data_IF_121854457295
#
_entry.id   IF_121854457295
#
_cell.length_a   1.000
_cell.length_b   1.000
_cell.length_c   1.000
_cell.angle_alpha   90.00
_cell.angle_beta   90.00
_cell.angle_gamma   90.00
#
_symmetry.space_group_name_H-M   'P 1'
#
loop_
_entity.id
_entity.type
_entity.pdbx_description
1 polymer ?
#
# COMPACT_ATOMS: atom_id res chain seq x y z
N UNK A 1 -32.55 48.21 -12.85
CA UNK A 1 -33.00 47.71 -13.34
C UNK A 1 -32.38 46.39 -14.34
N UNK A 2 -31.84 45.41 -13.30
CA UNK A 2 -33.38 44.73 -12.97
C UNK A 2 -34.36 43.92 -13.58
N UNK A 3 -34.89 42.78 -13.54
CA UNK A 3 -33.88 41.42 -12.98
C UNK A 3 -35.01 40.13 -13.91
N UNK A 4 -33.65 38.62 -14.00
CA UNK A 4 -33.75 38.05 -13.19
C UNK A 4 -34.90 37.35 -12.75
N UNK A 5 -35.89 36.09 -12.80
CA UNK A 5 -36.70 35.09 -12.95
C UNK A 5 -36.25 33.74 -11.80
N UNK A 6 -37.33 34.08 -10.74
CA UNK A 6 -37.14 33.04 -9.98
C UNK A 6 -37.23 31.03 -10.18
N UNK A 7 -36.71 30.22 -9.43
CA UNK A 7 -37.50 29.79 -8.39
C UNK A 7 -36.83 28.96 -7.28
N UNK A 8 -37.23 29.14 -6.10
CA UNK A 8 -37.50 28.09 -5.11
C UNK A 8 -36.54 26.76 -4.92
N UNK A 9 -35.63 26.31 -3.82
CA UNK A 9 -36.01 26.82 -2.46
C UNK A 9 -35.93 26.00 -1.45
N UNK A 10 -36.05 26.76 -0.10
CA UNK A 10 -35.81 25.52 1.83
C UNK A 10 -34.33 24.89 1.71
N UNK A 11 -34.03 25.18 2.91
CA UNK A 11 -34.82 25.02 4.64
C UNK A 11 -34.77 24.28 5.23
N UNK A 12 -35.02 23.83 6.12
CA UNK A 12 -34.22 24.32 7.56
C UNK A 12 -33.22 23.10 8.21
N UNK A 13 -32.22 23.81 9.31
CA UNK A 13 -31.94 24.92 10.50
C UNK A 13 -32.52 24.02 11.96
N UNK A 14 -31.63 24.89 13.05
CA UNK A 14 -31.60 24.70 14.28
C UNK A 14 -31.08 23.05 15.30
N UNK A 15 -30.37 22.96 16.03
CA UNK A 15 -29.97 23.49 16.92
C UNK A 15 -28.78 22.46 17.74
N UNK A 16 -28.47 22.59 19.12
CA UNK A 16 -28.63 23.42 20.23
C UNK A 16 -28.96 23.07 21.38
N UNK A 17 -28.53 22.37 22.58
CA UNK A 17 -27.35 22.99 23.44
C UNK A 17 -27.02 22.36 24.84
N UNK A 18 -25.86 22.22 25.46
CA UNK A 18 -25.68 21.86 26.75
C UNK A 18 -26.51 21.64 28.05
N UNK A 19 -25.90 20.06 28.64
CA UNK A 19 -25.45 20.52 30.34
C UNK A 19 -24.71 19.50 30.63
N UNK A 20 -24.34 19.54 32.25
CA UNK A 20 -22.77 18.64 32.51
C UNK A 20 -23.50 17.95 33.94
N UNK A 21 -22.95 16.79 34.57
CA UNK A 21 -22.50 16.47 35.80
C UNK A 21 -20.89 15.54 36.09
N UNK A 22 -20.47 15.93 37.37
CA UNK A 22 -19.37 15.20 37.67
C UNK A 22 -19.57 14.46 39.12
N UNK A 23 -18.31 14.04 39.63
CA UNK A 23 -17.90 13.45 40.81
C UNK A 23 -18.76 11.84 40.95
N UNK A 24 -17.62 11.19 41.71
CA UNK A 24 -16.77 11.06 43.06
C UNK A 24 -16.19 9.40 42.78
N UNK A 25 -15.00 9.03 43.29
CA UNK A 25 -13.97 9.47 44.46
C UNK A 25 -12.51 9.01 44.38
N UNK A 26 -11.60 9.04 44.96
CA UNK A 26 -10.62 8.10 45.17
C UNK A 26 -9.61 6.93 44.77
N UNK A 27 -8.38 6.83 44.98
CA UNK A 27 -7.43 7.88 46.11
C UNK A 27 -6.19 7.40 45.85
N UNK A 28 -5.08 8.27 46.55
CA UNK A 28 -3.49 8.40 46.28
C UNK A 28 -3.08 8.58 47.79
N UNK A 29 -2.11 7.47 47.72
CA UNK A 29 -1.29 6.87 49.27
C UNK A 29 0.17 7.05 48.50
N UNK A 30 1.29 7.52 49.41
CA UNK A 30 2.91 7.04 48.70
C UNK A 30 3.32 6.73 50.42
N UNK A 31 4.06 6.00 50.34
CA UNK A 31 4.73 5.75 51.72
C UNK A 31 6.01 4.83 50.92
N UNK A 32 7.24 5.38 51.44
CA UNK A 32 8.82 5.16 51.56
C UNK A 32 9.10 4.44 52.30
N UNK A 33 10.35 3.46 52.46
CA UNK A 33 11.20 2.16 53.02
C UNK A 33 11.62 1.14 52.82
N UNK A 34 13.14 1.38 53.10
CA UNK A 34 14.10 1.23 52.80
C UNK A 34 14.19 0.51 54.50
N UNK A 35 14.70 -1.06 54.77
CA UNK A 35 15.45 -1.40 55.27
C UNK A 35 15.50 -2.83 54.83
N UNK A 36 17.26 -3.31 55.87
CA UNK A 36 17.47 -5.06 55.87
C UNK A 36 16.82 -5.63 56.91
N UNK A 37 16.91 -7.23 56.23
CA UNK A 37 18.20 -7.85 56.74
C UNK A 37 17.58 -9.30 56.82
N UNK A 38 18.52 -10.59 57.01
CA UNK A 38 18.51 -11.59 57.03
C UNK A 38 18.40 -13.26 56.19
N UNK A 39 19.51 -13.73 55.87
CA UNK A 39 20.20 -15.08 55.73
C UNK A 39 20.42 -15.71 56.66
N UNK A 40 20.01 -16.83 56.89
CA UNK A 40 19.89 -18.16 56.52
C UNK A 40 18.55 -19.13 56.75
N UNK A 41 18.69 -20.62 56.77
CA UNK A 41 19.93 -21.39 56.46
C UNK A 41 18.98 -22.36 55.36
N UNK A 42 19.91 -23.78 54.70
CA UNK A 42 19.79 -25.03 54.31
C UNK A 42 18.02 -25.50 53.68
N UNK A 43 18.00 -26.62 52.89
CA UNK A 43 18.89 -27.54 52.73
C UNK A 43 18.72 -28.15 51.36
N UNK A 44 20.42 -29.05 51.23
CA UNK A 44 20.61 -29.96 49.59
C UNK A 44 19.53 -30.90 48.88
N UNK A 45 20.14 -31.18 48.02
CA UNK A 45 21.51 -31.06 47.19
C UNK A 45 21.09 -31.91 45.84
N UNK A 46 22.00 -31.61 44.79
CA UNK A 46 22.58 -32.75 43.72
C UNK A 46 21.52 -32.45 42.39
N UNK A 47 22.41 -32.66 41.04
CA UNK A 47 23.53 -32.57 40.51
C UNK A 47 23.76 -31.95 38.82
N UNK A 48 24.87 -31.78 38.62
CA UNK A 48 25.91 -32.26 38.44
C UNK A 48 25.40 -33.26 36.76
N UNK A 49 26.03 -32.59 35.65
CA UNK A 49 27.28 -31.94 35.03
C UNK A 49 27.03 -31.21 33.31
N UNK A 50 27.69 -30.23 33.31
CA UNK A 50 27.76 -29.96 32.20
C UNK A 50 28.96 -30.51 31.20
N UNK A 51 28.92 -30.60 29.80
CA UNK A 51 30.42 -30.66 28.94
C UNK A 51 31.78 -31.08 29.21
N UNK A 52 31.78 -32.19 28.49
CA UNK A 52 33.57 -31.94 27.68
C UNK A 52 33.24 -32.85 26.12
N UNK A 53 34.61 -32.51 25.37
CA UNK A 53 34.56 -33.05 24.19
C UNK A 53 35.94 -33.75 23.97
N UNK A 54 35.87 -34.65 23.23
CA UNK A 54 37.33 -35.17 22.73
C UNK A 54 36.84 -36.09 21.29
N UNK A 55 38.52 -35.84 20.61
CA UNK A 55 38.53 -36.76 19.50
C UNK A 55 39.54 -37.79 19.19
N UNK A 56 38.99 -39.05 18.30
CA UNK A 56 39.73 -39.90 17.88
C UNK A 56 39.88 -39.73 15.97
N UNK A 57 41.16 -40.40 15.64
CA UNK A 57 41.92 -40.26 14.12
C UNK A 57 41.57 -41.81 13.46
N UNK A 58 41.37 -41.71 11.63
CA UNK A 58 41.74 -42.31 10.90
C UNK A 58 40.91 -43.64 10.66
N UNK A 59 40.72 -43.93 9.12
CA UNK A 59 41.59 -43.22 7.93
C UNK A 59 40.35 -43.47 6.81
N UNK A 60 40.83 -43.71 5.54
CA UNK A 60 41.97 -43.80 4.76
C UNK A 60 42.12 -42.69 3.40
N UNK A 61 43.03 -42.95 2.42
CA UNK A 61 42.82 -42.15 0.88
C UNK A 61 43.08 -43.85 -0.51
N UNK A 62 43.51 -43.47 -1.83
CA UNK A 62 42.31 -42.85 -2.20
C UNK A 62 42.77 -44.07 -3.96
N UNK A 63 42.69 -43.50 -5.00
CA UNK A 63 42.14 -42.69 -6.14
C UNK A 63 41.99 -42.77 -7.04
N UNK A 64 41.36 -41.99 -7.99
CA UNK A 64 41.65 -41.70 -9.40
C UNK A 64 41.54 -40.11 -9.59
N UNK A 65 42.46 -39.40 -11.06
CA UNK A 65 42.12 -37.94 -11.02
C UNK A 65 40.97 -37.79 -11.95
N UNK A 66 40.53 -36.50 -12.51
CA UNK A 66 41.27 -35.48 -12.63
C UNK A 66 40.23 -34.09 -13.51
N UNK A 67 40.76 -33.17 -13.35
CA UNK A 67 42.24 -31.78 -12.76
C UNK A 67 41.99 -30.69 -12.81
N UNK A 68 42.27 -29.23 -12.40
CA UNK A 68 42.05 -28.32 -12.77
C UNK A 68 43.80 -27.86 -13.36
N UNK A 69 43.57 -26.51 -13.62
CA UNK A 69 44.30 -25.47 -13.25
C UNK A 69 44.48 -23.83 -13.27
N UNK A 70 44.27 -23.55 -12.32
CA UNK A 70 44.43 -22.11 -11.90
C UNK A 70 45.91 -21.33 -11.89
N UNK A 71 46.25 -20.23 -12.11
CA UNK A 71 45.65 -18.74 -11.56
C UNK A 71 46.36 -17.60 -11.68
N UNK A 72 46.15 -16.42 -11.46
CA UNK A 72 46.69 -15.06 -11.10
C UNK A 72 47.60 -14.41 -11.91
N UNK A 73 47.56 -12.99 -11.95
CA UNK A 73 48.41 -12.08 -11.78
C UNK A 73 48.36 -10.94 -11.28
N UNK A 74 49.31 -10.12 -10.81
CA UNK A 74 49.79 -9.37 -9.47
C UNK A 74 49.40 -7.59 -9.64
N UNK A 75 48.50 -6.96 -8.62
CA UNK A 75 49.28 -5.85 -7.94
C UNK A 75 50.35 -4.70 -8.91
N UNK A 76 50.23 -3.51 -8.48
CA UNK A 76 51.09 -2.69 -9.28
C UNK A 76 50.66 -1.11 -8.38
N UNK A 77 51.30 -0.65 -7.56
CA UNK A 77 50.87 0.75 -7.07
C UNK A 77 51.46 2.37 -7.60
N UNK A 78 50.24 3.27 -7.73
CA UNK A 78 50.39 4.44 -6.64
C UNK A 78 51.65 5.68 -7.42
N UNK A 79 51.79 6.86 -6.99
CA UNK A 79 52.46 8.10 -7.01
C UNK A 79 52.27 8.77 -7.70
N UNK A 80 51.51 9.93 -7.66
CA UNK A 80 52.47 11.20 -8.43
C UNK A 80 52.89 12.03 -9.43
N UNK A 81 52.77 13.02 -10.00
CA UNK A 81 53.52 14.66 -10.16
C UNK A 81 52.97 15.31 -11.24
N UNK A 82 52.64 16.80 -10.87
CA UNK A 82 52.51 17.99 -11.84
C UNK A 82 53.23 18.66 -12.81
N UNK A 83 53.38 18.90 -13.54
CA UNK A 83 53.72 20.31 -14.48
C UNK A 83 52.47 20.88 -15.64
N UNK A 84 51.60 21.93 -15.62
CA UNK A 84 52.44 23.04 -15.52
C UNK A 84 53.83 23.45 -16.77
N UNK A 85 53.26 24.15 -17.99
CA UNK A 85 53.25 24.86 -19.08
C UNK A 85 52.58 25.98 -19.28
N UNK A 86 52.85 27.04 -18.64
CA UNK A 86 51.96 28.41 -19.64
C UNK A 86 53.21 28.82 -20.66
N UNK A 87 52.50 28.90 -21.96
CA UNK A 87 53.52 30.34 -22.67
C UNK A 87 52.88 31.54 -22.99
N UNK A 88 53.05 32.18 -23.22
CA UNK A 88 52.64 33.32 -24.20
C UNK A 88 51.74 33.17 -25.24
N UNK A 89 50.70 34.04 -26.10
CA UNK A 89 50.74 35.26 -26.24
C UNK A 89 51.68 35.52 -26.85
N UNK A 90 50.87 36.39 -28.02
CA UNK A 90 51.36 36.87 -29.37
C UNK A 90 50.04 38.25 -29.65
N UNK A 91 50.22 38.92 -29.78
CA UNK A 91 49.25 39.72 -30.14
C UNK A 91 49.41 40.01 -31.86
N UNK A 92 48.25 39.84 -32.91
CA UNK A 92 48.54 40.91 -33.62
C UNK A 92 46.94 41.15 -33.94
N UNK A 93 46.86 42.29 -35.36
CA UNK A 93 45.87 42.92 -35.18
C UNK A 93 45.19 42.97 -36.75
N UNK A 94 43.75 43.35 -36.93
CA UNK A 94 43.02 44.30 -37.66
C UNK A 94 42.27 43.06 -38.47
N UNK A 95 40.32 42.92 -38.20
CA UNK A 95 39.97 42.29 -38.86
C UNK A 95 38.02 43.30 -38.68
N UNK A 96 37.88 44.24 -39.74
CA UNK A 96 36.81 44.96 -39.95
C UNK A 96 35.39 44.24 -40.24
N UNK A 97 34.16 44.94 -39.80
CA UNK A 97 32.60 44.79 -40.78
C UNK A 97 31.74 43.55 -39.78
N UNK A 98 30.60 44.33 -39.41
CA UNK A 98 29.63 43.44 -39.02
C UNK A 98 27.92 43.23 -39.90
N UNK A 99 27.77 42.23 -39.30
CA UNK A 99 26.61 42.40 -40.31
C UNK A 99 25.30 42.60 -40.02
N UNK A 100 24.54 43.88 -40.68
CA UNK A 100 23.66 44.42 -40.26
C UNK A 100 21.96 44.23 -39.98
N UNK A 101 21.36 44.70 -39.00
CA UNK A 101 20.28 44.33 -38.60
C UNK A 101 18.91 45.35 -39.69
N UNK A 102 18.29 44.60 -40.08
CA UNK A 102 17.52 45.25 -41.08
C UNK A 102 16.49 46.51 -39.82
N UNK A 103 16.45 47.80 -39.98
CA UNK A 103 15.13 48.63 -39.19
C UNK A 103 14.42 48.30 -39.92
N UNK A 104 12.92 48.41 -40.37
CA UNK A 104 11.76 48.77 -40.70
C UNK A 104 11.20 49.94 -40.03
N UNK A 105 11.48 50.98 -40.74
CA UNK A 105 10.37 52.21 -40.39
C UNK A 105 9.14 52.48 -41.03
N UNK A 106 8.24 52.58 -40.20
CA UNK A 106 6.70 52.78 -40.81
C UNK A 106 6.39 54.73 -41.17
N UNK A 107 6.48 55.23 -42.37
CA UNK A 107 6.40 57.20 -41.67
C UNK A 107 4.79 57.05 -42.24
N UNK A 108 4.45 58.00 -41.19
CA UNK A 108 3.23 58.52 -41.16
C UNK A 108 2.82 59.76 -41.81
N UNK A 109 1.94 59.45 -42.42
CA UNK A 109 1.09 60.61 -43.32
C UNK A 109 1.02 61.80 -43.18
N UNK A 110 1.30 62.67 -44.46
CA UNK A 110 0.31 63.47 -44.55
C UNK A 110 -0.18 63.75 -46.29
N UNK A 111 -1.09 65.00 -46.36
CA UNK A 111 -1.99 65.02 -47.51
C UNK A 111 -0.80 66.27 -48.57
N UNK A 112 -1.23 66.93 -49.49
CA UNK A 112 -1.69 67.27 -50.04
C UNK A 112 -1.64 67.45 -51.66
N UNK A 113 -3.47 67.67 -52.67
CA UNK A 113 -3.49 68.50 -53.84
C UNK A 113 -2.61 67.98 -54.95
N UNK A 114 -3.14 67.54 -55.81
CA UNK A 114 -3.06 67.61 -57.79
C UNK A 114 -3.73 68.98 -57.99
N UNK A 115 -3.71 69.56 -58.94
CA UNK A 115 -3.56 68.88 -60.72
C UNK A 115 -2.46 69.18 -61.26
N UNK A 116 -3.15 68.93 -63.02
CA UNK A 116 -3.56 69.45 -64.43
C UNK A 116 -1.48 69.22 -64.72
N UNK A 117 -1.46 69.40 -65.89
CA UNK A 117 -2.46 68.85 -66.94
C UNK A 117 -0.98 68.22 -68.43
N UNK A 118 -1.74 67.63 -69.89
CA UNK A 118 -1.57 67.67 -70.98
C UNK A 118 0.31 68.20 -71.56
N UNK A 119 0.19 66.60 -72.47
CA UNK A 119 0.61 66.88 -73.89
C UNK A 119 2.22 67.00 -74.46
N UNK A 120 2.31 66.94 -75.95
CA UNK A 120 2.18 65.38 -76.29
C UNK A 120 3.07 65.60 -77.36
N UNK A 121 3.45 64.41 -78.17
CA UNK A 121 3.69 63.52 -79.61
C UNK A 121 5.03 64.30 -79.45
N UNK A 122 6.14 63.74 -79.60
CA UNK A 122 7.43 63.64 -80.99
C UNK A 122 7.96 62.47 -81.40
N UNK A 123 7.92 61.83 -82.03
CA UNK A 123 8.38 60.55 -82.71
C UNK A 123 9.24 60.66 -83.89
N UNK A 124 10.03 59.28 -83.25
CA UNK A 124 11.07 58.73 -84.94
C UNK A 124 11.43 57.59 -84.57
N UNK A 125 11.22 56.59 -85.45
CA UNK A 125 11.48 55.27 -85.32
C UNK A 125 12.94 54.70 -85.46
N UNK A 126 13.42 53.48 -84.65
CA UNK A 126 14.70 52.84 -85.14
C UNK A 126 15.41 52.02 -84.59
N UNK A 127 14.63 50.85 -83.42
CA UNK A 127 15.45 50.37 -82.45
C UNK A 127 14.21 48.76 -82.37
N UNK A 128 13.98 48.39 -83.06
CA UNK A 128 13.11 46.68 -83.16
C UNK A 128 14.23 45.82 -83.52
N UNK A 129 15.28 45.42 -82.94
CA UNK A 129 15.66 44.59 -82.86
C UNK A 129 17.07 44.01 -82.07
N UNK A 130 16.64 44.20 -80.45
CA UNK A 130 16.99 43.98 -79.56
C UNK A 130 16.20 43.81 -78.22
N UNK A 131 15.16 43.86 -78.48
CA UNK A 131 13.79 43.60 -76.96
C UNK A 131 13.53 41.79 -77.60
N UNK A 132 13.89 41.86 -78.28
CA UNK A 132 12.75 40.07 -78.04
C UNK A 132 13.70 39.06 -77.73
N UNK A 133 14.75 39.11 -78.11
CA UNK A 133 16.48 38.26 -77.15
C UNK A 133 15.84 37.77 -75.64
N UNK A 134 16.05 39.34 -75.14
CA UNK A 134 15.96 39.74 -74.08
C UNK A 134 14.55 39.52 -73.21
N UNK A 135 13.49 39.51 -73.68
CA UNK A 135 12.25 38.97 -73.21
C UNK A 135 12.43 37.64 -73.62
N UNK A 136 13.09 36.91 -74.35
CA UNK A 136 13.23 35.55 -74.05
C UNK A 136 13.95 34.66 -73.16
N UNK A 137 14.72 35.45 -72.81
CA UNK A 137 15.76 35.37 -71.46
C UNK A 137 15.36 35.54 -70.61
N UNK A 138 14.38 36.47 -70.11
CA UNK A 138 13.08 36.83 -69.12
C UNK A 138 12.18 35.74 -68.96
N UNK A 139 12.01 35.28 -70.15
CA UNK A 139 10.94 34.08 -69.97
C UNK A 139 11.44 32.82 -70.00
N UNK A 140 12.48 32.77 -70.27
CA UNK A 140 12.96 31.13 -70.01
C UNK A 140 12.78 31.57 -68.63
N UNK A 141 13.72 32.31 -67.83
CA UNK A 141 14.20 32.55 -66.72
C UNK A 141 13.10 32.40 -65.76
N UNK A 142 12.10 33.30 -66.32
CA UNK A 142 10.67 32.72 -65.50
C UNK A 142 9.99 31.29 -65.77
N UNK A 143 10.18 31.17 -66.82
CA UNK A 143 10.24 29.49 -66.86
C UNK A 143 10.46 28.62 -66.49
N UNK A 144 12.02 28.43 -65.59
CA UNK A 144 12.82 27.65 -65.06
C UNK A 144 12.30 28.05 -63.95
N UNK A 145 12.06 29.02 -63.18
CA UNK A 145 11.76 29.93 -61.84
C UNK A 145 10.04 29.37 -61.54
N UNK A 146 9.36 29.28 -62.58
CA UNK A 146 8.08 28.46 -62.16
C UNK A 146 8.00 26.77 -62.11
N UNK A 147 8.84 26.30 -63.28
CA UNK A 147 8.76 24.77 -64.04
C UNK A 147 9.37 23.87 -62.39
N UNK A 148 10.41 24.34 -61.88
CA UNK A 148 10.78 23.84 -60.38
C UNK A 148 9.92 23.76 -59.57
N UNK A 149 8.92 24.33 -59.05
CA UNK A 149 7.69 24.19 -57.92
C UNK A 149 6.65 23.66 -58.72
N UNK A 150 6.64 23.97 -60.29
CA UNK A 150 5.07 23.17 -60.44
C UNK A 150 5.61 21.73 -60.90
N UNK A 151 6.92 21.09 -61.13
CA UNK A 151 7.27 20.17 -61.35
C UNK A 151 7.33 19.26 -59.90
N UNK A 152 7.59 19.85 -58.76
CA UNK A 152 7.29 19.50 -56.90
C UNK A 152 5.63 19.48 -56.98
N UNK A 153 4.90 20.46 -57.32
CA UNK A 153 3.60 20.19 -57.44
C UNK A 153 2.91 18.98 -58.13
N UNK A 154 3.53 18.32 -59.07
CA UNK A 154 3.21 17.62 -60.11
C UNK A 154 3.34 16.29 -59.35
N UNK A 155 4.68 15.91 -59.22
CA UNK A 155 5.25 14.91 -58.49
C UNK A 155 4.71 14.35 -56.78
N UNK A 156 3.96 15.81 -56.34
CA UNK A 156 3.45 15.78 -54.72
C UNK A 156 1.78 15.31 -55.35
N UNK A 157 1.45 15.85 -56.45
CA UNK A 157 0.08 15.60 -56.97
C UNK A 157 0.31 14.06 -56.85
N UNK A 158 1.26 13.43 -57.90
CA UNK A 158 1.88 12.45 -58.58
C UNK A 158 1.58 11.07 -57.34
N UNK A 159 2.09 11.21 -56.08
CA UNK A 159 2.57 10.80 -54.89
C UNK A 159 1.32 10.76 -54.10
N UNK A 160 0.01 11.97 -54.14
CA UNK A 160 -1.08 11.67 -53.35
C UNK A 160 -1.65 11.08 -54.33
N UNK A 161 -1.56 10.81 -55.74
CA UNK A 161 -2.53 9.98 -56.62
C UNK A 161 -2.27 8.32 -56.40
N UNK A 162 -1.43 7.96 -55.49
CA UNK A 162 -0.76 6.65 -55.06
C UNK A 162 -0.80 6.33 -53.81
N UNK A 163 -1.06 7.19 -52.88
CA UNK A 163 -1.46 6.90 -51.66
C UNK A 163 -2.72 7.09 -51.28
N UNK A 164 -3.46 7.88 -51.94
CA UNK A 164 -5.13 8.00 -51.77
C UNK A 164 -5.54 6.65 -52.42
N UNK A 165 -4.98 5.43 -51.91
CA UNK A 165 -5.47 4.32 -52.36
C UNK A 165 -6.03 3.84 -51.22
N UNK A 166 -5.59 4.76 -49.87
CA UNK A 166 -6.78 4.51 -48.70
C UNK A 166 -7.77 5.43 -49.10
N UNK A 167 -8.94 5.09 -48.86
CA UNK A 167 -10.35 6.19 -48.80
C UNK A 167 -9.85 7.28 -47.57
N UNK A 168 -9.47 8.20 -47.81
CA UNK A 168 -9.73 9.51 -47.73
C UNK A 168 -11.40 9.17 -47.92
N UNK A 169 -11.71 9.22 -46.80
CA UNK A 169 -13.63 9.33 -46.68
C UNK A 169 -13.62 10.47 -47.44
N UNK A 170 -14.37 11.01 -48.60
CA UNK A 170 -14.56 11.76 -48.86
C UNK A 170 -15.61 12.67 -48.19
N UNK A 171 -15.25 13.65 -47.03
CA UNK A 171 -15.86 14.21 -46.31
C UNK A 171 -16.65 15.07 -46.64
N UNK A 172 -17.41 15.06 -46.63
CA UNK A 172 -18.93 16.29 -47.70
C UNK A 172 -18.33 17.29 -47.48
N UNK A 173 -18.75 17.87 -48.45
CA UNK A 173 -18.14 19.67 -48.92
C UNK A 173 -18.00 20.38 -47.90
N UNK A 174 -19.87 20.24 -47.47
CA UNK A 174 -20.72 20.86 -46.10
C UNK A 174 -19.62 20.96 -45.14
N UNK A 175 -19.13 19.21 -44.73
CA UNK A 175 -18.33 19.01 -43.37
C UNK A 175 -16.88 19.62 -43.64
N UNK A 176 -15.88 19.44 -44.87
CA UNK A 176 -14.97 20.23 -44.72
C UNK A 176 -15.33 21.91 -44.57
N UNK A 177 -16.43 22.18 -45.35
CA UNK A 177 -16.43 23.82 -45.00
C UNK A 177 -16.56 23.99 -43.43
N UNK A 178 -17.56 23.36 -43.01
CA UNK A 178 -17.39 23.51 -41.41
C UNK A 178 -16.06 23.43 -40.88
N UNK A 179 -15.23 22.38 -41.40
CA UNK A 179 -13.75 22.40 -40.69
C UNK A 179 -12.95 23.78 -40.60
N UNK A 180 -12.99 24.14 -42.17
CA UNK A 180 -12.54 25.49 -42.41
C UNK A 180 -13.41 26.79 -41.58
N UNK A 181 -14.47 26.36 -41.10
CA UNK A 181 -15.67 27.79 -40.43
C UNK A 181 -14.97 27.36 -39.14
N UNK A 182 -14.81 25.82 -38.63
CA UNK A 182 -13.79 25.79 -37.06
C UNK A 182 -12.47 26.41 -37.05
N UNK A 183 -11.61 26.19 -38.24
CA UNK A 183 -10.24 26.74 -38.15
C UNK A 183 -10.29 28.06 -38.56
N UNK A 184 -11.01 29.69 -39.22
CA UNK A 184 -11.33 30.01 -39.36
C UNK A 184 -11.81 31.29 -37.88
N UNK A 185 -12.90 30.81 -37.17
CA UNK A 185 -12.95 30.81 -35.73
C UNK A 185 -12.14 30.78 -34.59
N UNK A 186 -11.00 29.78 -34.79
CA UNK A 186 -9.90 29.43 -33.78
C UNK A 186 -8.56 30.72 -33.77
N UNK A 187 -8.72 30.72 -35.62
CA UNK A 187 -7.70 31.48 -36.03
C UNK A 187 -8.25 33.13 -35.43
N UNK A 188 -9.31 33.27 -35.45
CA UNK A 188 -10.16 34.77 -34.80
C UNK A 188 -9.81 34.45 -33.57
N UNK A 189 -10.43 33.36 -32.76
CA UNK A 189 -10.59 33.81 -31.37
C UNK A 189 -8.71 33.98 -30.94
N UNK A 190 -8.11 33.10 -31.10
CA UNK A 190 -6.10 33.47 -31.14
C UNK A 190 -5.77 34.53 -31.69
N UNK A 191 -6.33 35.46 -32.71
CA UNK A 191 -6.02 37.10 -32.90
C UNK A 191 -6.33 38.00 -31.92
N UNK A 192 -7.79 37.81 -31.58
CA UNK A 192 -8.46 38.63 -30.26
C UNK A 192 -7.57 37.96 -28.87
N UNK A 193 -7.44 36.73 -28.41
CA UNK A 193 -6.79 36.48 -27.30
C UNK A 193 -5.18 37.04 -27.23
N UNK A 194 -4.47 37.46 -28.52
CA UNK A 194 -3.35 37.93 -28.72
C UNK A 194 -3.37 39.67 -28.75
N UNK A 195 -4.25 39.94 -29.09
CA UNK A 195 -4.93 41.32 -29.10
C UNK A 195 -4.80 41.70 -27.66
N UNK A 196 -5.68 40.99 -26.63
CA UNK A 196 -5.96 41.29 -25.16
C UNK A 196 -4.61 41.11 -24.48
N UNK A 197 -3.78 40.25 -25.03
CA UNK A 197 -2.44 39.74 -24.24
C UNK A 197 -1.16 40.95 -24.71
N UNK A 198 -1.72 41.06 -25.75
CA UNK A 198 -0.25 42.62 -26.04
C UNK A 198 -0.97 43.93 -25.44
N UNK A 199 -2.27 43.94 -25.30
CA UNK A 199 -2.61 45.16 -24.93
C UNK A 199 -3.12 45.58 -23.08
N UNK A 200 -2.40 43.99 -22.53
CA UNK A 200 -2.80 43.94 -21.23
C UNK A 200 -1.20 44.26 -20.71
N UNK A 201 -0.80 43.60 -21.35
CA UNK A 201 1.27 43.25 -21.30
C UNK A 201 1.47 44.75 -21.31
N UNK A 202 0.96 45.43 -22.52
CA UNK A 202 1.28 47.28 -22.87
C UNK A 202 0.77 47.52 -21.63
N UNK A 203 -0.25 47.97 -21.04
CA UNK A 203 -0.69 48.71 -19.72
C UNK A 203 0.10 48.29 -18.78
N UNK A 204 0.71 47.06 -18.43
CA UNK A 204 1.47 46.75 -17.22
C UNK A 204 2.79 47.39 -17.50
N UNK A 205 3.23 47.39 -18.77
CA UNK A 205 4.43 48.00 -18.65
C UNK A 205 4.05 49.27 -18.62
N UNK A 206 3.59 49.87 -18.93
CA UNK A 206 3.19 51.68 -18.69
C UNK A 206 2.81 52.06 -17.06
N UNK A 207 2.01 51.07 -16.49
CA UNK A 207 1.74 51.21 -14.84
C UNK A 207 3.21 50.93 -13.96
N UNK A 208 3.98 50.28 -14.24
CA UNK A 208 5.25 49.37 -13.69
C UNK A 208 6.41 50.49 -14.42
N UNK A 209 6.18 51.42 -15.44
CA UNK A 209 6.97 52.53 -15.67
C UNK A 209 6.35 53.95 -14.98
N UNK A 210 5.29 54.06 -14.66
CA UNK A 210 5.02 55.53 -13.59
C UNK A 210 5.55 54.65 -12.75
N UNK A 211 5.40 53.92 -11.91
CA UNK A 211 5.90 53.23 -10.60
C UNK A 211 6.83 53.80 -10.53
N UNK A 212 7.80 53.23 -11.36
CA UNK A 212 9.25 53.18 -11.45
C UNK A 212 9.79 54.86 -11.87
N UNK A 213 8.85 56.11 -12.33
CA UNK A 213 9.05 57.20 -12.18
C UNK A 213 9.11 57.81 -11.25
N UNK A 214 7.66 57.71 -10.64
CA UNK A 214 7.25 58.27 -9.24
C UNK A 214 8.24 58.04 -8.01
N UNK A 215 9.01 56.87 -8.20
CA UNK A 215 9.85 55.90 -7.40
C UNK A 215 11.29 56.89 -7.53
N UNK A 216 12.09 57.22 -8.76
CA UNK A 216 13.32 58.01 -8.87
C UNK A 216 12.58 59.37 -8.71
N UNK A 217 11.74 59.89 -8.91
CA UNK A 217 11.14 60.96 -8.63
C UNK A 217 11.73 61.63 -7.10
N UNK A 218 10.79 60.96 -6.41
CA UNK A 218 10.94 60.63 -5.04
C UNK A 218 12.40 60.80 -4.45
N UNK A 219 13.26 59.72 -4.99
CA UNK A 219 14.33 59.56 -4.66
C UNK A 219 15.55 60.41 -4.87
N UNK A 220 15.03 61.59 -6.18
CA UNK A 220 15.79 62.12 -6.47
C UNK A 220 15.74 63.76 -5.74
N UNK A 221 14.06 63.43 -5.23
CA UNK A 221 14.14 64.64 -3.87
C UNK A 221 14.51 64.51 -2.76
N UNK A 222 14.63 63.46 -2.22
CA UNK A 222 15.24 62.88 -1.04
C UNK A 222 16.57 63.18 -1.04
N UNK A 223 17.38 63.28 -2.52
CA UNK A 223 18.80 62.80 -2.61
C UNK A 223 19.10 64.51 -2.72
N UNK A 224 18.26 65.45 -3.05
CA UNK A 224 18.70 67.13 -3.36
C UNK A 224 18.61 67.56 -2.40
N UNK A 225 17.52 66.84 -1.32
CA UNK A 225 17.37 67.48 0.24
C UNK A 225 18.78 67.10 1.42
N UNK A 226 19.36 66.05 1.00
CA UNK A 226 20.45 65.53 1.80
C UNK A 226 21.43 66.00 1.38
N UNK A 227 21.56 66.45 -0.29
CA UNK A 227 22.47 66.79 -0.20
C UNK A 227 22.88 68.84 -0.17
N UNK A 228 21.62 69.13 -0.04
CA UNK A 228 21.30 70.65 0.61
C UNK A 228 21.58 70.66 1.85
N UNK A 229 21.38 69.84 2.54
CA UNK A 229 21.52 69.72 4.44
C UNK A 229 23.39 69.27 4.56
N UNK A 230 23.77 68.61 3.79
CA UNK A 230 25.52 68.32 3.60
C UNK A 230 25.99 69.54 3.75
N UNK A 231 25.40 70.53 2.82
CA UNK A 231 26.06 71.71 2.12
C UNK A 231 25.98 72.17 3.25
N UNK A 232 24.61 72.96 4.00
CA UNK A 232 24.03 73.78 4.62
C UNK A 232 25.22 73.39 6.36
N UNK A 233 25.56 71.94 6.69
CA UNK A 233 25.78 72.08 7.87
C UNK A 233 27.53 72.00 8.12
N UNK A 234 27.95 71.65 6.51
CA UNK A 234 29.56 71.53 6.52
C UNK A 234 29.77 73.05 6.46
N UNK A 235 29.63 73.66 5.45
CA UNK A 235 29.58 75.34 5.61
C UNK A 235 29.53 75.77 7.14
N UNK A 236 28.08 75.91 7.51
CA UNK A 236 28.28 76.40 8.81
C UNK A 236 29.02 75.98 9.96
N UNK A 237 29.77 74.21 9.67
CA UNK A 237 30.49 74.31 10.66
C UNK A 237 32.07 74.79 10.24
N UNK A 238 32.50 74.86 9.26
CA UNK A 238 33.91 75.39 8.54
C UNK A 238 33.46 76.65 8.76
N UNK A 239 32.87 77.43 8.62
CA UNK A 239 32.54 79.18 8.55
C UNK A 239 33.71 79.61 9.64
N UNK A 240 33.39 78.77 11.12
CA UNK A 240 34.10 79.39 12.26
C UNK A 240 35.11 79.17 11.85
N UNK A 241 36.17 78.63 11.37
CA UNK A 241 37.61 78.49 11.32
C UNK A 241 38.06 78.95 10.23
N UNK A 242 37.40 78.63 8.61
CA UNK A 242 38.10 79.32 7.45
C UNK A 242 37.09 80.48 6.99
N UNK A 243 36.35 81.37 7.66
CA UNK A 243 35.25 81.75 7.11
C UNK A 243 34.07 81.69 5.72
N UNK A 244 33.09 82.53 5.66
CA UNK A 244 32.27 81.74 5.10
C UNK A 244 32.04 81.06 3.65
N UNK A 245 33.28 82.48 2.92
CA UNK A 245 33.48 82.22 1.66
C UNK A 245 34.57 81.42 1.13
N UNK A 246 35.55 81.19 2.06
CA UNK A 246 36.44 80.03 1.79
C UNK A 246 35.77 78.34 2.32
N UNK A 247 35.04 78.33 3.26
CA UNK A 247 34.32 77.18 3.55
C UNK A 247 33.61 76.79 3.04
N UNK A 248 32.41 77.49 2.20
CA UNK A 248 31.82 77.95 0.96
C UNK A 248 32.51 76.99 -0.52
N UNK A 249 33.58 77.42 -0.62
CA UNK A 249 34.11 77.30 -1.89
C UNK A 249 34.89 75.89 -1.89
N UNK A 250 35.39 75.20 -0.99
CA UNK A 250 36.17 74.26 -0.31
C UNK A 250 34.77 72.99 -0.07
N UNK A 251 33.95 73.71 0.20
CA UNK A 251 32.61 72.40 0.16
C UNK A 251 32.20 72.06 -1.14
N UNK A 252 31.94 73.28 -1.71
CA UNK A 252 31.28 72.85 -3.28
C UNK A 252 32.76 72.12 -4.13
N UNK A 253 33.74 72.23 -3.58
CA UNK A 253 34.86 71.62 -4.48
C UNK A 253 34.98 70.30 -4.06
N UNK A 254 34.68 69.77 -2.69
CA UNK A 254 34.41 68.47 -2.41
C UNK A 254 33.12 67.74 -2.75
N UNK A 255 31.97 68.56 -2.70
CA UNK A 255 30.83 68.12 -3.18
C UNK A 255 30.60 67.53 -5.25
N UNK A 256 31.06 68.65 -5.95
CA UNK A 256 31.71 68.05 -7.24
C UNK A 256 32.49 67.25 -7.21
N UNK A 257 33.31 66.75 -6.70
CA UNK A 257 34.61 65.43 -6.85
C UNK A 257 33.75 64.58 -6.41
N UNK A 258 32.65 64.75 -4.99
CA UNK A 258 31.65 63.25 -4.83
C UNK A 258 30.79 62.66 -5.97
N UNK A 259 30.06 64.11 -6.50
CA UNK A 259 29.56 63.44 -7.34
C UNK A 259 29.86 62.62 -8.77
N UNK A 260 31.18 63.09 -9.17
CA UNK A 260 31.73 62.43 -10.37
C UNK A 260 32.17 61.16 -9.88
N UNK A 261 32.47 60.79 -8.89
CA UNK A 261 32.53 59.71 -7.87
C UNK A 261 31.22 58.89 -8.10
N UNK A 262 30.54 59.31 -7.61
CA UNK A 262 28.86 58.56 -7.67
C UNK A 262 28.69 58.41 -9.60
N UNK A 263 28.83 59.38 -10.11
CA UNK A 263 28.49 59.02 -11.35
C UNK A 263 29.10 58.20 -12.47
N UNK A 264 30.55 57.92 -12.13
CA UNK A 264 31.01 56.69 -12.61
C UNK A 264 30.87 55.50 -11.73
N UNK A 265 30.27 55.56 -10.49
CA UNK A 265 29.82 54.52 -9.60
C UNK A 265 28.50 54.05 -10.19
N UNK A 266 27.88 54.92 -10.33
CA UNK A 266 26.52 54.39 -11.84
C UNK A 266 26.56 53.84 -12.60
N UNK A 267 27.31 54.74 -13.75
CA UNK A 267 28.05 53.92 -14.65
C UNK A 267 28.56 52.40 -15.09
N UNK A 268 29.47 51.70 -13.61
CA UNK A 268 29.63 50.81 -13.40
C UNK A 268 28.66 49.88 -12.97
N UNK A 269 27.78 50.23 -12.13
CA UNK A 269 26.37 49.47 -11.50
C UNK A 269 26.07 48.93 -12.82
N UNK A 270 25.44 50.31 -13.68
CA UNK A 270 24.27 49.70 -15.37
C UNK A 270 25.60 48.94 -15.93
N UNK A 271 26.84 49.25 -16.41
CA UNK A 271 27.60 47.78 -17.02
C UNK A 271 27.55 46.54 -16.12
N UNK A 272 27.35 46.58 -14.71
CA UNK A 272 27.51 45.32 -14.22
C UNK A 272 26.05 44.90 -14.39
N UNK A 273 24.90 45.38 -14.43
CA UNK A 273 23.67 44.59 -14.28
C UNK A 273 23.37 44.24 -15.91
N UNK A 274 23.76 45.20 -16.74
CA UNK A 274 23.75 44.61 -18.04
C UNK A 274 24.48 43.31 -18.50
N UNK A 275 25.78 43.20 -18.02
CA UNK A 275 26.43 41.95 -18.10
C UNK A 275 26.14 40.46 -17.32
N UNK A 276 25.39 41.23 -16.36
CA UNK A 276 24.95 39.81 -15.28
C UNK A 276 23.23 39.46 -16.13
N UNK A 277 22.94 40.60 -16.66
CA UNK A 277 21.69 40.18 -17.55
C UNK A 277 21.87 39.24 -18.91
N UNK A 278 23.07 39.68 -19.73
CA UNK A 278 23.60 38.69 -20.77
C UNK A 278 24.07 37.76 -20.70
N UNK A 279 24.94 37.35 -19.11
CA UNK A 279 25.38 36.09 -18.87
C UNK A 279 23.78 35.03 -18.25
N UNK A 280 22.47 35.52 -17.67
CA UNK A 280 21.84 35.53 -17.42
C UNK A 280 20.97 34.47 -18.86
N UNK A 281 20.77 35.50 -19.86
CA UNK A 281 20.12 35.08 -21.17
C UNK A 281 20.90 33.71 -21.81
N UNK A 282 22.62 33.97 -21.81
CA UNK A 282 23.53 32.82 -22.27
C UNK A 282 23.21 31.53 -21.96
N UNK A 283 23.43 31.69 -19.92
CA UNK A 283 22.88 30.77 -19.70
C UNK A 283 21.61 29.82 -19.74
N UNK A 284 20.07 30.77 -20.41
CA UNK A 284 19.43 30.35 -20.82
C UNK A 284 19.43 29.08 -22.31
N UNK A 285 20.13 30.15 -22.71
CA UNK A 285 20.44 29.81 -24.74
C UNK A 285 20.90 28.57 -24.31
N UNK A 286 22.06 28.34 -23.36
CA UNK A 286 22.86 26.82 -23.03
C UNK A 286 21.73 25.99 -22.55
N UNK A 287 21.07 26.04 -21.41
CA UNK A 287 20.19 25.04 -21.24
C UNK A 287 19.10 24.84 -21.58
N UNK A 288 18.38 25.57 -22.88
CA UNK A 288 17.92 25.44 -23.93
C UNK A 288 18.24 24.82 -24.88
N UNK A 289 19.20 24.85 -25.17
CA UNK A 289 20.73 23.90 -26.13
C UNK A 289 20.69 22.69 -26.13
N UNK A 290 20.69 22.64 -24.41
CA UNK A 290 21.23 21.02 -23.81
C UNK A 290 20.16 20.39 -24.09
N UNK A 291 18.60 21.05 -23.53
CA UNK A 291 17.60 19.98 -23.53
C UNK A 291 17.23 19.65 -25.68
N UNK A 292 17.69 20.62 -26.24
CA UNK A 292 17.28 20.49 -27.80
C UNK A 292 17.87 19.42 -28.40
N UNK A 293 19.48 19.58 -27.81
CA UNK A 293 20.76 18.44 -28.47
C UNK A 293 20.55 17.42 -27.41
N UNK A 294 19.97 17.03 -26.82
CA UNK A 294 20.19 16.07 -26.43
C UNK A 294 19.97 14.66 -27.33
N UNK A 295 20.18 13.78 -27.84
CA UNK A 295 20.30 12.60 -28.52
C UNK A 295 18.67 11.90 -28.50
N UNK A 296 18.05 12.20 -29.44
CA UNK A 296 16.79 11.43 -29.33
C UNK A 296 16.78 10.20 -28.58
N UNK A 297 17.72 9.13 -29.63
CA UNK A 297 17.94 7.89 -28.99
C UNK A 297 18.49 7.59 -27.19
N UNK A 298 19.31 8.73 -27.02
CA UNK A 298 19.73 8.61 -25.10
C UNK A 298 18.04 8.39 -24.74
N UNK A 299 17.81 9.65 -24.97
CA UNK A 299 16.21 10.12 -24.54
C UNK A 299 15.26 8.59 -24.41
N UNK A 300 15.53 7.68 -25.57
CA UNK A 300 14.51 6.60 -25.52
C UNK A 300 15.28 5.69 -24.84
N UNK A 301 16.90 5.80 -24.99
CA UNK A 301 17.45 5.08 -24.42
C UNK A 301 17.38 4.89 -22.41
N UNK A 302 17.40 5.90 -22.35
CA UNK A 302 16.93 6.49 -20.46
C UNK A 302 15.52 6.23 -20.46
N UNK A 303 14.24 6.21 -21.12
CA UNK A 303 13.03 6.09 -21.02
C UNK A 303 13.33 4.41 -21.22
N UNK A 304 13.79 3.41 -21.89
CA UNK A 304 13.74 2.07 -21.90
C UNK A 304 14.36 1.78 -20.40
N UNK A 305 15.74 2.35 -19.82
CA UNK A 305 16.09 2.27 -18.92
C UNK A 305 15.23 2.21 -17.46
N UNK A 306 14.50 3.55 -17.66
CA UNK A 306 13.19 3.45 -16.27
C UNK A 306 12.35 2.63 -16.39
N UNK A 307 11.82 1.83 -17.95
CA UNK A 307 11.05 1.35 -17.85
C UNK A 307 10.84 -0.21 -17.21
N UNK A 308 12.57 -0.47 -17.88
CA UNK A 308 12.91 -1.84 -17.44
C UNK A 308 13.35 -2.07 -15.72
N UNK A 309 13.92 -0.83 -15.59
CA UNK A 309 13.48 -0.92 -13.41
C UNK A 309 12.13 -0.93 -13.14
N UNK A 310 11.38 -0.31 -13.58
CA UNK A 310 9.98 -0.41 -13.33
C UNK A 310 9.38 -1.97 -13.01
N UNK A 311 9.69 -2.28 -14.59
CA UNK A 311 9.47 -3.94 -14.81
C UNK A 311 10.28 -4.75 -14.10
N UNK A 312 10.71 -4.35 -13.69
CA UNK A 312 12.22 -5.35 -12.56
C UNK A 312 11.81 -4.91 -11.08
N UNK A 313 11.09 -3.82 -10.49
CA UNK A 313 10.68 -3.68 -9.30
C UNK A 313 9.16 -4.28 -9.15
N UNK A 314 8.30 -4.19 -10.18
CA UNK A 314 7.12 -5.02 -10.27
C UNK A 314 7.39 -6.68 -10.09
N UNK A 315 8.72 -7.07 -10.84
CA UNK A 315 8.29 -8.25 -11.14
C UNK A 315 8.99 -9.28 -9.87
N UNK A 316 9.84 -8.34 -9.17
CA UNK A 316 10.67 -8.47 -8.07
C UNK A 316 8.98 -8.78 -6.01
N UNK A 317 8.48 -7.44 -6.84
CA UNK A 317 6.82 -8.05 -6.18
C UNK A 317 6.45 -8.28 -6.16
N UNK A 318 5.51 -8.93 -7.39
CA UNK A 318 5.16 -10.47 -7.50
C UNK A 318 5.86 -11.72 -7.26
N UNK A 319 7.04 -11.64 -7.40
CA UNK A 319 7.83 -13.17 -6.60
C UNK A 319 7.74 -13.01 -4.94
N UNK A 320 7.87 -11.85 -4.27
CA UNK A 320 7.73 -11.76 -2.61
C UNK A 320 6.31 -12.20 -2.40
N UNK A 321 5.26 -11.52 -3.48
CA UNK A 321 3.82 -12.12 -3.16
C UNK A 321 3.16 -13.80 -3.30
N UNK A 322 3.89 -13.62 -4.57
CA UNK A 322 3.98 -15.08 -4.66
C UNK A 322 5.15 -16.31 -3.58
N UNK A 323 6.15 -15.91 -2.92
CA UNK A 323 6.63 -16.32 -1.81
C UNK A 323 5.72 -16.47 -0.40
N UNK A 324 5.45 -15.29 -0.51
CA UNK A 324 4.79 -15.04 0.66
C UNK A 324 2.88 -15.85 0.37
N UNK A 325 2.72 -16.17 -0.39
CA UNK A 325 1.70 -16.98 -0.62
C UNK A 325 1.43 -18.41 -0.26
N UNK A 326 2.79 -18.75 -0.48
CA UNK A 326 4.02 -20.13 -0.81
C UNK A 326 3.92 -20.81 0.64
N UNK A 327 4.11 -19.97 1.51
CA UNK A 327 4.82 -19.88 2.74
C UNK A 327 3.34 -20.04 3.86
N UNK A 328 2.05 -19.29 3.74
CA UNK A 328 0.95 -19.71 3.98
C UNK A 328 0.31 -20.90 3.49
N UNK A 329 0.73 -21.73 2.47
CA UNK A 329 0.02 -22.81 1.96
C UNK A 329 0.52 -24.02 2.89
N UNK A 330 2.31 -23.71 2.83
CA UNK A 330 2.55 -24.92 3.91
C UNK A 330 2.70 -24.86 5.07
N UNK A 331 2.79 -23.53 5.69
CA UNK A 331 2.14 -23.62 7.16
C UNK A 331 0.40 -24.30 6.98
N UNK A 332 -0.35 -24.01 6.35
CA UNK A 332 -1.55 -24.52 6.00
C UNK A 332 -2.00 -26.36 6.32
N UNK A 333 -0.91 -26.46 5.26
CA UNK A 333 -0.78 -27.73 5.20
C UNK A 333 0.12 -28.89 6.24
N UNK A 334 0.60 -28.08 7.00
CA UNK A 334 1.54 -28.43 8.03
C UNK A 334 0.19 -28.41 9.44
N UNK A 335 -0.47 -27.33 9.44
CA UNK A 335 -1.55 -27.19 10.07
C UNK A 335 -2.58 -28.10 9.49
N UNK A 336 -2.89 -28.69 8.96
CA UNK A 336 -3.67 -29.57 8.27
C UNK A 336 -3.52 -31.19 8.85
N UNK A 337 -1.83 -31.49 8.78
CA UNK A 337 -1.26 -32.39 9.32
C UNK A 337 -1.68 -32.87 10.39
N UNK A 338 -1.46 -31.94 11.34
CA UNK A 338 -1.30 -32.08 12.67
C UNK A 338 -3.19 -32.25 13.43
N UNK A 339 -3.81 -31.35 12.03
CA UNK A 339 -5.58 -31.72 12.35
C UNK A 339 -5.75 -33.60 11.93
N UNK A 340 -5.08 -33.60 11.41
CA UNK A 340 -5.07 -35.27 10.66
C UNK A 340 -4.81 -35.94 11.73
N UNK A 341 -3.56 -35.69 12.07
CA UNK A 341 -3.20 -36.84 12.96
C UNK A 341 -4.03 -36.93 14.54
N UNK A 342 -4.12 -35.49 14.80
CA UNK A 342 -4.95 -35.13 15.92
C UNK A 342 -6.06 -36.30 15.92
N UNK A 343 -7.24 -36.00 14.60
CA UNK A 343 -8.40 -36.83 14.44
C UNK A 343 -7.93 -38.31 14.42
N UNK A 344 -6.96 -38.49 13.92
CA UNK A 344 -6.49 -40.10 13.64
C UNK A 344 -6.43 -41.13 15.33
N UNK A 345 -5.48 -39.93 16.43
CA UNK A 345 -5.45 -40.37 17.38
C UNK A 345 -6.85 -40.83 18.00
N UNK A 346 -7.66 -39.68 17.73
CA UNK A 346 -8.81 -39.18 19.12
C UNK A 346 -9.64 -40.64 18.00
N UNK A 347 -9.76 -40.72 16.80
CA UNK A 347 -10.78 -41.95 16.65
C UNK A 347 -10.06 -43.53 17.00
N UNK A 348 -8.94 -43.77 17.38
CA UNK A 348 -8.28 -44.78 17.46
C UNK A 348 -8.24 -44.79 19.21
N UNK A 349 -8.44 -43.57 19.60
CA UNK A 349 -8.96 -43.75 21.47
C UNK A 349 -10.75 -44.12 21.67
N UNK A 350 -11.41 -43.82 20.80
CA UNK A 350 -12.52 -43.49 20.61
C UNK A 350 -12.79 -44.89 20.50
N UNK A 351 -12.32 -45.97 19.87
CA UNK A 351 -12.20 -47.30 19.29
C UNK A 351 -12.48 -47.98 20.28
N UNK A 352 -11.10 -47.61 20.95
CA UNK A 352 -10.64 -48.29 22.21
C UNK A 352 -11.28 -48.03 23.18
N UNK A 353 -12.58 -47.22 23.63
CA UNK A 353 -12.92 -46.62 24.41
C UNK A 353 -14.32 -47.71 24.18
N UNK A 354 -15.01 -47.98 22.86
CA UNK A 354 -15.56 -48.54 22.60
C UNK A 354 -16.01 -50.19 22.61
N UNK A 355 -14.57 -50.42 22.32
CA UNK A 355 -14.24 -51.76 23.04
C UNK A 355 -13.97 -52.27 24.46
N UNK A 356 -13.76 -51.56 25.31
CA UNK A 356 -13.59 -51.20 26.59
C UNK A 356 -15.34 -51.49 27.53
N UNK A 357 -15.96 -49.98 26.59
CA UNK A 357 -17.76 -50.79 26.97
C UNK A 357 -18.33 -51.96 26.36
N UNK A 358 -17.94 -52.48 25.54
CA UNK A 358 -18.39 -53.80 24.79
C UNK A 358 -18.22 -54.73 25.87
N UNK A 359 -16.87 -55.09 26.54
CA UNK A 359 -16.66 -55.76 27.15
C UNK A 359 -17.06 -55.78 28.47
N UNK A 360 -17.23 -54.83 29.09
CA UNK A 360 -18.14 -54.26 30.07
C UNK A 360 -19.41 -54.52 30.09
N UNK A 361 -19.83 -54.69 28.95
CA UNK A 361 -21.52 -54.49 28.29
C UNK A 361 -21.68 -56.21 28.59
N UNK A 362 -20.78 -56.99 28.34
CA UNK A 362 -20.67 -58.66 27.68
C UNK A 362 -20.50 -59.26 29.64
N UNK A 363 -19.61 -58.24 30.37
CA UNK A 363 -20.05 -58.80 31.20
C UNK A 363 -21.05 -58.72 32.65
N UNK A 364 -21.55 -57.47 32.22
CA UNK A 364 -22.58 -57.50 32.97
C UNK A 364 -24.02 -58.45 32.51
N UNK A 365 -23.99 -58.15 31.07
CA UNK A 365 -24.99 -59.77 30.49
C UNK A 365 -25.01 -60.48 31.36
N UNK A 366 -23.40 -61.41 31.14
CA UNK A 366 -23.06 -62.69 32.27
C UNK A 366 -23.61 -62.40 33.38
N UNK A 367 -23.36 -61.43 33.84
CA UNK A 367 -24.04 -61.21 35.48
C UNK A 367 -25.42 -61.00 36.08
N UNK A 368 -25.71 -60.42 35.19
CA UNK A 368 -27.89 -60.48 34.72
C UNK A 368 -28.19 -61.71 34.77
N UNK A 369 -27.51 -62.66 33.62
CA UNK A 369 -28.05 -64.09 33.33
C UNK A 369 -27.54 -65.06 35.07
N UNK A 370 -26.37 -64.88 35.93
CA UNK A 370 -26.24 -65.54 36.77
C UNK A 370 -27.13 -65.07 37.53
N UNK A 371 -27.66 -64.12 37.81
CA UNK A 371 -28.07 -63.60 38.99
C UNK A 371 -29.54 -63.89 38.85
N UNK A 372 -30.25 -63.99 37.09
CA UNK A 372 -31.25 -64.18 37.13
C UNK A 372 -31.71 -65.79 37.22
N UNK A 373 -30.35 -66.68 36.67
CA UNK A 373 -30.21 -68.09 37.20
C UNK A 373 -30.60 -68.46 38.72
N UNK A 374 -29.53 -67.71 39.55
CA UNK A 374 -29.63 -68.33 41.26
C UNK A 374 -30.86 -67.49 41.50
N UNK A 375 -31.69 -66.35 41.18
CA UNK A 375 -33.00 -66.13 41.72
C UNK A 375 -34.22 -67.28 41.52
N UNK A 376 -33.95 -68.11 40.07
CA UNK A 376 -34.65 -68.93 39.80
C UNK A 376 -34.50 -70.56 40.62
N UNK A 377 -33.38 -70.70 40.93
CA UNK A 377 -32.87 -71.43 41.88
C UNK A 377 -33.56 -71.52 43.28
N UNK A 378 -33.60 -69.60 43.50
CA UNK A 378 -33.76 -69.59 45.53
C UNK A 378 -35.66 -69.89 44.99
N UNK A 379 -36.33 -69.59 44.20
CA UNK A 379 -37.42 -69.72 44.00
C UNK A 379 -38.00 -70.94 43.81
N UNK A 380 -36.94 -72.24 43.13
CA UNK A 380 -37.50 -73.65 43.28
C UNK A 380 -37.61 -74.12 45.04
N UNK A 381 -36.10 -73.83 45.16
CA UNK A 381 -35.73 -74.13 46.51
C UNK A 381 -36.80 -73.86 47.80
N UNK A 382 -37.43 -72.63 47.18
CA UNK A 382 -38.33 -71.92 48.32
C UNK A 382 -39.39 -72.84 48.17
N UNK A 383 -40.37 -73.11 46.61
CA UNK A 383 -41.24 -73.63 46.59
C UNK A 383 -41.33 -75.70 47.31
N UNK A 384 -39.98 -75.81 46.89
CA UNK A 384 -39.98 -77.36 47.29
C UNK A 384 -39.58 -77.20 48.88
N UNK A 385 -39.60 -76.48 49.17
CA UNK A 385 -39.73 -76.65 50.84
C UNK A 385 -40.78 -76.24 51.35
N UNK A 386 -41.32 -75.45 50.66
CA UNK A 386 -43.10 -75.40 51.08
C UNK A 386 -43.89 -76.50 50.78
N UNK A 387 -43.71 -77.26 49.70
CA UNK A 387 -43.86 -78.94 49.45
C UNK A 387 -43.73 -79.51 50.43
N UNK A 388 -42.36 -79.56 50.74
CA UNK A 388 -41.35 -80.67 52.27
C UNK A 388 -42.08 -80.27 53.45
N UNK A 389 -43.09 -78.56 53.52
CA UNK A 389 -43.73 -78.70 54.71
C UNK A 389 -45.40 -79.24 54.40
N UNK A 390 -45.78 -79.21 53.23
CA UNK A 390 -47.09 -79.48 53.41
C UNK A 390 -47.35 -81.07 53.84
N UNK A 391 -46.01 -81.75 52.69
CA UNK A 391 -46.11 -83.25 52.77
C UNK A 391 -45.67 -83.69 54.20
N UNK A 392 -45.06 -83.21 55.05
CA UNK A 392 -44.48 -83.50 56.41
C UNK A 392 -45.61 -83.78 57.34
N UNK A 393 -46.92 -83.38 56.83
CA UNK A 393 -48.21 -83.32 58.10
C UNK A 393 -48.03 -83.47 59.42
N UNK A 394 -48.39 -84.44 60.03
CA UNK A 394 -48.36 -84.62 61.43
C UNK A 394 -46.92 -84.79 61.73
N UNK A 395 -46.04 -85.28 61.38
CA UNK A 395 -44.57 -84.88 61.37
C UNK A 395 -43.93 -83.42 61.47
N UNK A 396 -44.57 -82.85 60.91
CA UNK A 396 -44.43 -81.38 61.16
C UNK A 396 -45.07 -80.85 62.35
N UNK A 397 -45.82 -81.19 63.22
CA UNK A 397 -46.04 -80.64 64.44
C UNK A 397 -46.42 -81.45 65.90
N UNK A 398 -45.59 -81.54 66.11
CA UNK A 398 -44.85 -82.46 67.52
C UNK A 398 -46.37 -82.36 68.44
N UNK A 399 -46.93 -81.44 68.65
CA UNK A 399 -48.13 -81.83 69.66
C UNK A 399 -48.75 -82.88 69.08
N UNK A 400 -49.56 -82.95 68.35
CA UNK A 400 -50.39 -83.33 67.20
C UNK A 400 -49.57 -84.77 66.75
N UNK A 401 -48.88 -85.01 66.94
CA UNK A 401 -47.97 -85.93 67.10
C UNK A 401 -47.75 -87.45 68.30
N UNK A 402 -47.71 -86.24 69.33
CA UNK A 402 -47.78 -86.41 70.66
C UNK A 402 -49.16 -87.20 70.83
N UNK A 403 -49.90 -86.22 70.74
CA UNK A 403 -51.49 -86.59 70.82
C UNK A 403 -51.85 -87.97 70.29
N UNK A 404 -51.70 -87.90 69.20
CA UNK A 404 -51.70 -88.95 68.42
C UNK A 404 -50.75 -90.57 68.92
N UNK A 405 -49.73 -90.61 69.03
CA UNK A 405 -49.35 -91.45 69.77
C UNK A 405 -49.84 -91.76 71.44
N UNK A 406 -50.23 -90.71 72.20
CA UNK A 406 -50.87 -91.19 73.35
C UNK A 406 -52.27 -91.26 73.51
N UNK A 407 -53.18 -91.06 72.22
CA UNK A 407 -54.54 -92.18 71.73
C UNK A 407 -54.20 -92.93 71.77
N UNK A 408 -52.99 -93.99 70.59
CA UNK A 408 -52.73 -94.63 70.39
C UNK A 408 -52.25 -95.73 70.91
N UNK A 409 -52.04 -95.39 72.05
CA UNK A 409 -50.72 -95.86 73.12
C UNK A 409 -52.36 -96.52 74.11
N UNK A 410 -53.45 -95.14 74.49
CA UNK A 410 -54.73 -95.43 75.00
C UNK A 410 -56.00 -96.67 74.20
N UNK A 411 -55.83 -96.67 72.60
CA UNK A 411 -56.59 -97.44 72.17
C UNK A 411 -56.26 -99.06 72.49
N UNK A 412 -54.87 -99.21 72.38
CA UNK A 412 -54.01 -100.33 72.47
C UNK A 412 -54.69 -101.16 73.62
N UNK A 413 -54.29 -100.25 74.58
CA UNK A 413 -54.89 -100.56 76.49
C UNK A 413 -56.14 -100.90 76.27
N UNK A 414 -57.44 -100.52 75.47
CA UNK A 414 -58.39 -100.61 75.77
C UNK A 414 -58.66 -101.66 74.64
N UNK A 415 -58.01 -102.59 73.52
CA UNK A 415 -58.30 -103.60 72.94
C UNK A 415 -57.69 -104.63 74.27
N UNK A 416 -56.47 -104.76 74.82
CA UNK A 416 -56.15 -105.40 75.30
C UNK A 416 -56.98 -105.59 76.65
N UNK A 417 -57.95 -104.37 77.26
CA UNK A 417 -58.49 -105.24 78.20
C UNK A 417 -60.08 -105.96 77.28
N UNK A 418 -60.10 -105.24 76.24
CA UNK A 418 -61.33 -106.26 75.29
C UNK A 418 -61.24 -107.51 75.04
N UNK A 419 -59.69 -107.78 74.62
CA UNK A 419 -59.49 -109.63 74.33
C UNK A 419 -59.15 -110.17 75.75
N UNK A 420 -58.54 -109.56 77.03
CA UNK A 420 -58.95 -110.19 78.36
C UNK A 420 -60.58 -110.25 78.50
N UNK A 421 -61.40 -109.75 78.80
CA UNK A 421 -62.82 -109.81 78.44
C UNK A 421 -63.23 -110.90 77.65
N UNK A 422 -63.09 -110.97 76.13
CA UNK A 422 -63.34 -112.09 75.59
C UNK A 422 -62.43 -113.73 76.00
N UNK A 423 -61.56 -113.54 76.50
CA UNK A 423 -60.77 -114.76 77.31
C UNK A 423 -61.34 -115.33 78.40
N UNK A 424 -62.09 -114.42 78.77
CA UNK A 424 -63.23 -114.59 80.02
C UNK A 424 -64.13 -115.01 80.03
N UNK A 425 -64.55 -114.34 78.81
CA UNK A 425 -66.43 -115.05 77.92
C UNK A 425 -65.83 -116.09 77.61
N UNK A 426 -64.69 -116.89 77.34
CA UNK A 426 -64.23 -118.24 77.04
C UNK A 426 -64.02 -118.95 78.03
N UNK A 427 -63.10 -118.57 79.06
CA UNK A 427 -63.54 -119.65 80.14
C UNK A 427 -64.72 -119.93 80.80
N UNK A 428 -65.51 -118.48 80.78
CA UNK A 428 -66.97 -118.95 81.52
C UNK A 428 -67.95 -119.55 80.24
N UNK A 429 -67.76 -119.75 78.81
CA UNK A 429 -68.44 -120.38 78.29
C UNK A 429 -67.60 -121.77 78.02
N UNK A 430 -66.66 -122.55 78.09
CA UNK A 430 -65.84 -123.69 78.54
C UNK A 430 -66.41 -123.99 79.61
N UNK A 431 -66.32 -123.26 81.16
CA UNK A 431 -67.09 -123.75 82.16
C UNK A 431 -68.48 -123.80 82.11
N UNK A 432 -69.01 -123.41 81.12
CA UNK A 432 -70.61 -123.49 80.64
C UNK A 432 -70.56 -124.79 79.47
N UNK A 433 -69.61 -125.03 78.95
CA UNK A 433 -69.76 -126.35 78.50
C UNK A 433 -69.18 -128.03 79.82
N UNK A 434 -68.46 -127.41 80.32
CA UNK A 434 -67.99 -128.86 81.19
C UNK A 434 -68.79 -128.84 82.63
N UNK A 435 -70.06 -127.92 82.92
CA UNK A 435 -71.24 -127.64 83.02
C UNK A 435 -72.33 -128.49 82.78
N UNK A 436 -72.49 -128.40 81.23
CA UNK A 436 -73.37 -129.00 80.82
C UNK A 436 -73.02 -131.09 80.92
N UNK A 437 -71.58 -130.68 80.38
CA UNK A 437 -71.23 -132.49 80.22
C UNK A 437 -71.25 -133.23 81.68
N UNK A 438 -71.27 -132.44 82.77
CA UNK A 438 -71.70 -133.06 84.30
C UNK A 438 -73.26 -133.02 84.76
N UNK A 439 -74.37 -132.56 83.72
CA UNK A 439 -75.70 -132.68 83.62
C UNK A 439 -75.85 -134.00 83.02
N UNK A 440 -75.21 -134.26 81.97
CA UNK A 440 -75.33 -135.31 80.53
C UNK A 440 -74.79 -137.13 81.35
N UNK A 441 -74.51 -136.89 82.84
CA UNK A 441 -74.36 -138.08 83.15
C UNK A 441 -74.86 -137.91 84.38
N UNK A 442 -76.02 -137.99 85.01
CA UNK A 442 -76.99 -137.99 85.89
C UNK A 442 -78.35 -137.75 85.39
N UNK A 443 -78.76 -139.12 85.24
CA UNK A 443 -79.76 -140.03 85.29
C UNK A 443 -80.46 -140.07 83.40
#
# INVERSE_FOLDING_TARGET
>A
MDGETDHAGKEEMESGTEVATAEEDSAHVTADGHETDGVPAEVAASSHEEESSESVKAAEEPPVEATTPEPADKCGDDITTAKDLGVNVDEDSDGDGPPGRLRLETPGKERTTSPARQEAKGANPGAARGGDTICEEERAGAGQRCSAPQAELAEYLRGKDRDDARPEREMPASERLQEYHKYINTLTDLKQQLATDTEEARQQAEELRLEAQGSLDKVEGEWRALVALKQHVAVTALSRCLGRRVAHAKVESTLAADQLRQDALIQLRLKHIELTMKIRRMEAELRDGEERDRDPLQLQFDQLQAARLEQKALSEKHSEESTKLQDKISRGLELLSNVKEKLFWSKAEVQAKQEQLAKLEAMVARKKGLLTRTKQACNRLKRDNLRLKECRGLLGNRVLLRDFEDTVDASDHLEEQLENLKCRQAEIGDGWGRWKEKLGTAK
#
